data_IF_300741038441
#
_entry.id   IF_300741038441
#
_cell.length_a   1.000
_cell.length_b   1.000
_cell.length_c   1.000
_cell.angle_alpha   90.00
_cell.angle_beta   90.00
_cell.angle_gamma   90.00
#
_symmetry.space_group_name_H-M   'P 1'
#
loop_
_entity.id
_entity.type
_entity.pdbx_description
1 polymer ?
#
# COMPACT_ATOMS: atom_id res chain seq x y z
N UNK A 1 -56.60 -22.32 -41.94
CA UNK A 1 -54.94 -22.45 -42.26
C UNK A 1 -54.51 -21.91 -40.98
N UNK A 2 -53.83 -23.09 -40.53
CA UNK A 2 -53.05 -23.22 -38.78
C UNK A 2 -52.08 -24.22 -39.02
N UNK A 3 -50.86 -23.48 -39.56
CA UNK A 3 -49.58 -24.75 -39.89
C UNK A 3 -48.95 -23.98 -38.60
N UNK A 4 -49.39 -24.81 -37.16
CA UNK A 4 -48.46 -24.90 -36.23
C UNK A 4 -46.90 -25.43 -36.11
N UNK A 5 -46.11 -24.31 -36.01
CA UNK A 5 -44.08 -24.63 -36.05
C UNK A 5 -43.82 -26.32 -35.38
N UNK A 6 -43.25 -26.88 -36.07
CA UNK A 6 -42.99 -28.14 -35.15
C UNK A 6 -42.41 -28.43 -34.38
N UNK A 7 -42.18 -29.07 -33.23
CA UNK A 7 -41.69 -29.56 -32.19
C UNK A 7 -39.78 -29.36 -32.22
N UNK A 8 -39.56 -29.62 -33.77
CA UNK A 8 -37.56 -29.50 -33.92
C UNK A 8 -37.72 -27.80 -34.50
N UNK A 9 -38.46 -27.28 -34.58
CA UNK A 9 -38.37 -25.55 -34.72
C UNK A 9 -38.18 -25.03 -33.89
N UNK A 10 -38.87 -25.68 -32.98
CA UNK A 10 -38.95 -25.05 -31.96
C UNK A 10 -37.46 -25.35 -30.62
N UNK A 11 -36.96 -26.48 -30.70
CA UNK A 11 -35.52 -26.94 -30.00
C UNK A 11 -34.61 -26.09 -31.01
N UNK A 12 -34.60 -25.91 -32.17
CA UNK A 12 -33.47 -25.12 -33.41
C UNK A 12 -33.68 -23.79 -32.57
N UNK A 13 -34.92 -23.26 -32.70
CA UNK A 13 -34.95 -21.67 -32.00
C UNK A 13 -34.04 -21.35 -30.75
N UNK A 14 -34.72 -22.71 -29.94
CA UNK A 14 -34.06 -22.55 -28.46
C UNK A 14 -32.30 -22.69 -28.31
N UNK A 15 -31.96 -23.39 -29.54
CA UNK A 15 -30.45 -23.54 -29.24
C UNK A 15 -29.27 -22.62 -29.86
N UNK A 16 -30.16 -21.68 -31.13
CA UNK A 16 -29.96 -20.35 -32.00
C UNK A 16 -29.83 -19.61 -30.54
N UNK A 17 -30.85 -19.35 -30.19
CA UNK A 17 -31.14 -18.22 -28.59
C UNK A 17 -30.33 -18.48 -27.91
N UNK A 18 -30.27 -19.79 -27.53
CA UNK A 18 -28.95 -19.82 -26.54
C UNK A 18 -27.30 -19.51 -26.79
N UNK A 19 -26.93 -19.77 -27.72
CA UNK A 19 -25.95 -20.02 -28.57
C UNK A 19 -25.65 -18.24 -28.99
N UNK A 20 -26.74 -16.99 -29.22
CA UNK A 20 -26.45 -15.89 -28.93
C UNK A 20 -26.22 -15.12 -28.01
N UNK A 21 -27.19 -16.00 -26.98
CA UNK A 21 -26.84 -15.47 -25.60
C UNK A 21 -25.25 -15.32 -25.16
N UNK A 22 -25.39 -16.66 -25.19
CA UNK A 22 -23.47 -17.10 -24.70
C UNK A 22 -22.83 -16.35 -25.70
N UNK A 23 -22.93 -15.98 -27.43
CA UNK A 23 -21.68 -15.05 -27.78
C UNK A 23 -21.92 -13.57 -27.29
N UNK A 24 -23.07 -13.19 -26.47
CA UNK A 24 -23.17 -11.97 -26.23
C UNK A 24 -22.70 -11.88 -25.04
N UNK A 25 -22.68 -12.78 -24.18
CA UNK A 25 -22.19 -12.76 -22.87
C UNK A 25 -20.62 -12.96 -23.25
N UNK A 26 -20.03 -13.61 -23.97
CA UNK A 26 -18.54 -13.66 -24.46
C UNK A 26 -18.17 -12.45 -25.00
N UNK A 27 -18.90 -11.61 -25.79
CA UNK A 27 -18.54 -10.55 -26.13
C UNK A 27 -18.55 -9.32 -24.94
N UNK A 28 -19.49 -9.12 -24.12
CA UNK A 28 -19.56 -8.46 -23.22
C UNK A 28 -18.56 -9.05 -21.73
N UNK A 29 -18.11 -9.75 -21.81
CA UNK A 29 -16.56 -10.23 -21.26
C UNK A 29 -15.25 -9.51 -21.27
N UNK A 30 -15.10 -9.76 -23.07
CA UNK A 30 -14.21 -9.10 -24.17
C UNK A 30 -14.08 -7.61 -23.66
N UNK A 31 -14.93 -6.91 -24.07
CA UNK A 31 -15.65 -5.51 -23.77
C UNK A 31 -15.26 -5.13 -22.63
N UNK A 32 -15.53 -5.90 -21.06
CA UNK A 32 -14.70 -5.66 -19.88
C UNK A 32 -13.79 -5.85 -19.99
N UNK A 33 -13.05 -6.89 -20.49
CA UNK A 33 -11.30 -7.23 -20.00
C UNK A 33 -10.49 -5.70 -21.06
N UNK A 34 -10.92 -5.31 -22.13
CA UNK A 34 -10.72 -4.14 -22.99
C UNK A 34 -10.28 -2.73 -22.36
N UNK A 35 -11.75 -2.42 -21.28
CA UNK A 35 -11.40 -1.48 -20.45
C UNK A 35 -10.68 -1.66 -19.87
N UNK A 36 -11.01 -2.26 -18.71
CA UNK A 36 -10.03 -2.94 -18.13
C UNK A 36 -8.71 -2.81 -18.46
N UNK A 37 -8.10 -3.43 -19.33
CA UNK A 37 -6.47 -2.79 -20.07
C UNK A 37 -6.57 -1.78 -20.60
N UNK A 38 -7.76 -1.01 -21.31
CA UNK A 38 -6.94 0.39 -21.28
C UNK A 38 -7.35 1.31 -20.01
N UNK A 39 -7.67 1.03 -19.27
CA UNK A 39 -7.61 1.67 -17.86
C UNK A 39 -5.74 1.85 -16.71
N UNK A 40 -5.58 0.29 -17.06
CA UNK A 40 -4.30 0.00 -16.65
C UNK A 40 -3.16 0.92 -17.62
N UNK A 41 -3.14 0.95 -18.48
CA UNK A 41 -2.42 1.35 -19.71
C UNK A 41 -2.72 2.95 -19.23
N UNK A 42 -3.35 3.77 -18.84
CA UNK A 42 -3.71 5.15 -18.86
C UNK A 42 -3.21 5.49 -17.49
N UNK A 43 -3.55 4.73 -16.12
CA UNK A 43 -3.27 4.36 -15.45
C UNK A 43 -1.66 4.47 -14.85
N UNK A 44 -0.80 3.58 -15.87
CA UNK A 44 0.92 3.25 -16.08
C UNK A 44 1.12 4.69 -16.79
N UNK A 45 0.29 5.19 -17.81
CA UNK A 45 1.31 6.63 -18.39
C UNK A 45 0.86 7.53 -17.51
N UNK A 46 0.11 7.78 -16.79
CA UNK A 46 -0.05 9.06 -15.67
C UNK A 46 0.89 8.42 -14.58
N UNK A 47 0.93 7.41 -14.13
CA UNK A 47 2.30 7.09 -12.99
C UNK A 47 3.84 7.28 -13.39
N UNK A 48 3.88 6.90 -14.80
CA UNK A 48 5.12 7.39 -15.56
C UNK A 48 5.80 8.98 -15.35
N UNK A 49 4.53 9.91 -15.70
CA UNK A 49 4.71 11.30 -16.18
C UNK A 49 4.73 11.69 -14.23
N UNK A 50 4.34 11.30 -13.70
CA UNK A 50 4.26 11.97 -11.79
C UNK A 50 5.57 11.21 -11.62
N UNK A 51 6.27 10.67 -11.76
CA UNK A 51 7.61 9.76 -11.53
C UNK A 51 8.75 10.68 -12.32
N UNK A 52 8.87 11.10 -13.52
CA UNK A 52 9.49 11.54 -14.09
C UNK A 52 9.31 13.24 -13.64
N UNK A 53 8.05 14.06 -13.41
CA UNK A 53 7.98 15.26 -12.53
C UNK A 53 8.64 15.08 -11.76
N UNK A 54 8.70 14.09 -10.24
CA UNK A 54 9.18 14.30 -9.13
C UNK A 54 11.03 13.61 -9.29
N UNK A 55 11.14 13.43 -10.13
CA UNK A 55 12.61 13.26 -10.59
C UNK A 55 13.47 14.28 -10.80
N UNK A 56 12.88 15.37 -11.78
CA UNK A 56 13.12 16.80 -11.83
C UNK A 56 13.63 17.39 -10.64
N UNK A 57 12.64 17.22 -9.09
CA UNK A 57 13.05 17.60 -7.97
C UNK A 57 14.78 17.26 -7.54
N UNK A 58 14.90 16.06 -7.54
CA UNK A 58 15.87 15.31 -7.40
C UNK A 58 17.77 15.77 -7.85
N UNK A 59 17.19 15.86 -9.18
CA UNK A 59 18.35 16.07 -10.22
C UNK A 59 18.70 17.84 -10.37
N UNK A 60 17.74 18.56 -10.03
CA UNK A 60 18.19 20.14 -10.07
C UNK A 60 18.92 20.64 -8.70
N UNK A 61 18.99 19.33 -7.99
CA UNK A 61 20.21 20.47 -6.36
C UNK A 61 19.16 20.82 -5.79
N UNK A 62 19.47 21.54 -4.80
CA UNK A 62 18.89 22.56 -3.94
C UNK A 62 19.04 23.94 -4.13
N UNK A 63 18.44 25.12 -4.46
CA UNK A 63 18.53 26.07 -5.18
C UNK A 63 19.17 27.43 -4.97
N UNK A 64 20.51 27.41 -5.75
CA UNK A 64 21.29 27.80 -5.26
C UNK A 64 21.75 29.64 -5.09
N UNK A 65 20.77 30.04 -4.47
CA UNK A 65 20.55 31.75 -4.83
C UNK A 65 21.71 32.38 -3.57
N UNK A 66 21.67 33.69 -3.51
CA UNK A 66 22.07 34.92 -2.53
C UNK A 66 21.43 34.31 -1.64
N UNK A 67 21.79 33.60 -0.60
CA UNK A 67 20.95 33.40 0.76
C UNK A 67 19.74 32.55 0.97
N UNK A 68 19.53 31.85 0.22
CA UNK A 68 17.73 31.13 0.64
C UNK A 68 17.08 31.30 1.49
N UNK A 69 15.82 31.69 1.69
CA UNK A 69 15.53 31.82 3.23
C UNK A 69 15.09 30.70 3.99
N UNK A 70 15.14 29.88 3.10
CA UNK A 70 14.60 27.74 3.54
C UNK A 70 15.31 26.96 2.55
N UNK A 71 15.41 25.32 3.21
CA UNK A 71 15.56 24.59 2.36
C UNK A 71 14.76 23.57 2.13
N UNK A 72 15.05 22.84 1.22
CA UNK A 72 14.12 21.55 0.74
C UNK A 72 13.26 20.62 2.32
N UNK A 73 14.73 20.65 2.79
CA UNK A 73 14.49 20.24 4.10
C UNK A 73 13.08 20.81 5.15
N UNK A 74 13.38 22.13 5.70
CA UNK A 74 12.69 23.27 5.92
C UNK A 74 11.19 23.00 5.77
N UNK A 75 11.17 22.67 4.50
CA UNK A 75 9.74 22.97 3.32
C UNK A 75 9.29 21.44 3.82
N UNK A 76 9.87 20.82 3.66
CA UNK A 76 9.50 19.37 4.05
C UNK A 76 8.81 19.07 5.07
N UNK A 77 9.38 19.40 6.11
CA UNK A 77 9.17 19.39 7.63
C UNK A 77 7.65 20.68 8.08
N UNK A 78 7.59 21.51 7.56
CA UNK A 78 6.33 22.59 7.41
C UNK A 78 5.19 21.75 6.96
N UNK A 79 5.29 20.94 5.48
CA UNK A 79 4.73 20.50 4.43
C UNK A 79 4.29 18.99 5.20
N UNK A 80 5.15 18.48 6.20
CA UNK A 80 4.71 16.89 6.49
C UNK A 80 3.72 17.60 7.79
N UNK A 81 4.03 18.60 8.92
CA UNK A 81 3.58 19.05 9.86
C UNK A 81 2.24 19.70 9.53
N UNK A 82 1.97 19.76 8.36
CA UNK A 82 0.28 20.18 7.67
C UNK A 82 0.03 18.91 7.57
N UNK A 83 0.35 18.04 6.86
CA UNK A 83 -0.64 16.53 6.16
C UNK A 83 -0.88 16.02 7.78
N UNK A 84 0.09 15.90 8.19
CA UNK A 84 -0.12 15.14 9.87
C UNK A 84 -1.14 15.98 11.13
N UNK A 85 -1.30 17.25 10.45
CA UNK A 85 -2.44 17.80 11.56
C UNK A 85 -3.83 18.13 10.50
N UNK A 86 -3.78 18.07 9.20
CA UNK A 86 -5.02 18.55 8.89
C UNK A 86 -5.39 17.30 7.66
N UNK A 87 -4.33 16.04 6.96
CA UNK A 87 -4.53 15.67 6.40
C UNK A 87 -3.88 15.98 5.09
N UNK A 88 -3.13 15.40 4.07
CA UNK A 88 -2.92 15.16 2.92
C UNK A 88 -3.64 16.06 1.70
N UNK A 89 -4.82 16.37 1.93
CA UNK A 89 -5.71 17.38 0.84
C UNK A 89 -5.60 18.74 0.97
N UNK A 90 -5.09 18.68 2.24
CA UNK A 90 -4.72 20.34 3.41
C UNK A 90 -3.89 20.62 2.41
N UNK A 91 -2.41 19.84 2.19
CA UNK A 91 -1.13 20.12 1.57
C UNK A 91 -1.72 20.78 0.10
N UNK A 92 -1.68 22.25 -0.13
CA UNK A 92 -1.54 23.01 -1.03
C UNK A 92 -0.21 23.95 -1.09
N UNK A 93 0.34 24.12 -2.25
CA UNK A 93 1.11 25.21 -2.24
C UNK A 93 0.84 26.22 -1.71
N UNK A 94 0.26 27.02 -1.92
CA UNK A 94 -0.83 27.90 -0.79
C UNK A 94 -0.52 27.56 0.74
N UNK A 95 -1.21 27.02 1.44
CA UNK A 95 -1.57 26.88 2.78
C UNK A 95 0.14 26.42 2.94
N UNK A 96 1.28 25.39 2.43
CA UNK A 96 2.44 25.66 2.74
C UNK A 96 3.15 27.28 2.64
N UNK A 97 2.70 27.68 2.03
CA UNK A 97 2.97 29.38 1.68
C UNK A 97 2.85 30.26 3.44
N UNK A 98 1.36 30.49 3.48
CA UNK A 98 1.01 30.49 4.05
C UNK A 98 1.61 30.09 6.04
N UNK A 99 2.03 28.50 6.03
CA UNK A 99 2.74 27.93 7.16
C UNK A 99 4.05 28.58 7.26
N UNK A 100 4.46 28.62 6.53
CA UNK A 100 6.08 29.32 6.16
C UNK A 100 6.14 30.86 6.46
N UNK A 101 5.11 31.45 6.12
CA UNK A 101 4.98 33.03 6.02
C UNK A 101 5.81 33.36 5.02
N UNK A 102 5.71 32.92 3.82
CA UNK A 102 6.40 33.37 2.36
C UNK A 102 5.01 33.67 1.83
N UNK A 103 5.74 34.05 0.20
CA UNK A 103 4.78 34.10 -0.64
C UNK A 103 4.51 32.42 -1.37
N UNK A 104 3.52 32.34 -2.40
CA UNK A 104 3.70 31.06 -3.01
C UNK A 104 4.26 31.00 -4.11
N UNK A 105 5.13 31.86 -4.63
CA UNK A 105 6.18 32.15 -5.91
C UNK A 105 7.38 31.51 -4.93
N UNK A 106 7.65 32.09 -3.54
CA UNK A 106 8.97 31.28 -2.83
C UNK A 106 9.10 29.85 -2.85
N UNK A 107 7.53 29.26 -2.29
CA UNK A 107 7.37 27.74 -2.45
C UNK A 107 7.60 26.91 -3.67
N UNK A 108 7.54 27.98 -4.67
CA UNK A 108 7.27 27.07 -6.59
C UNK A 108 9.14 27.11 -6.82
N UNK A 109 10.05 28.19 -6.24
CA UNK A 109 11.11 27.76 -5.92
C UNK A 109 12.22 26.59 -5.93
N UNK A 110 11.28 26.31 -4.72
CA UNK A 110 11.86 24.53 -4.55
C UNK A 110 11.18 23.85 -4.54
N UNK A 111 9.82 23.89 -4.92
CA UNK A 111 9.04 22.98 -5.32
C UNK A 111 8.05 23.29 -6.42
N UNK A 112 8.68 22.90 -8.12
CA UNK A 112 7.59 23.68 -9.21
C UNK A 112 6.22 23.06 -8.94
N UNK A 113 5.58 21.85 -8.75
CA UNK A 113 4.23 21.59 -8.96
C UNK A 113 3.80 20.45 -7.54
N UNK A 114 2.86 19.96 -7.64
CA UNK A 114 2.58 19.04 -6.81
C UNK A 114 3.39 17.93 -6.65
N UNK A 115 3.57 17.43 -7.65
CA UNK A 115 4.23 15.84 -7.51
C UNK A 115 5.56 15.66 -6.99
N UNK A 116 6.10 17.25 -7.25
CA UNK A 116 7.49 17.44 -6.88
C UNK A 116 7.60 17.65 -5.07
N UNK A 117 6.24 18.63 -4.83
CA UNK A 117 6.17 18.37 -3.10
C UNK A 117 5.69 17.07 -2.46
N UNK A 118 4.69 16.16 -3.52
CA UNK A 118 4.60 14.99 -2.63
C UNK A 118 5.96 14.27 -2.30
N UNK A 119 6.99 14.11 -3.74
CA UNK A 119 8.06 13.54 -4.06
C UNK A 119 8.93 14.18 -2.38
N UNK A 120 8.96 15.27 -1.96
CA UNK A 120 9.64 16.04 -1.20
C UNK A 120 9.18 15.40 -0.02
N UNK A 121 8.05 15.57 0.28
CA UNK A 121 7.15 15.08 1.74
C UNK A 121 7.52 13.17 1.88
N UNK A 122 7.68 12.84 1.22
CA UNK A 122 7.45 11.13 1.11
C UNK A 122 9.42 11.06 1.43
N UNK A 123 9.68 11.71 0.86
CA UNK A 123 11.47 11.42 1.18
C UNK A 123 11.62 11.56 2.64
N UNK A 124 11.44 12.45 3.18
CA UNK A 124 11.50 13.51 4.03
C UNK A 124 10.88 12.44 5.06
N UNK A 125 9.73 11.57 4.99
CA UNK A 125 8.88 10.39 5.87
C UNK A 125 10.49 9.19 5.91
N UNK A 126 10.51 8.93 4.54
CA UNK A 126 11.76 7.61 4.54
C UNK A 126 13.20 8.27 5.51
N UNK A 127 13.52 9.38 5.20
CA UNK A 127 14.61 10.05 6.30
C UNK A 127 14.70 9.01 7.62
N UNK A 128 13.16 9.50 7.87
CA UNK A 128 13.27 8.95 9.80
C UNK A 128 13.38 7.16 9.75
N UNK A 129 13.08 6.72 8.64
CA UNK A 129 13.61 5.34 8.47
C UNK A 129 15.06 5.12 8.05
N UNK A 130 15.66 5.61 7.53
CA UNK A 130 17.18 5.34 7.38
C UNK A 130 18.14 5.44 8.27
N UNK A 131 18.57 4.82 8.70
CA UNK A 131 19.74 4.93 9.89
C UNK A 131 20.85 5.76 9.15
N UNK A 132 21.31 6.08 10.96
CA UNK A 132 22.42 7.49 10.60
C UNK A 132 23.54 6.18 10.47
N UNK A 133 24.81 7.30 9.50
CA UNK A 133 26.02 6.63 9.06
C UNK A 133 26.41 5.98 10.85
N UNK A 134 26.39 6.45 11.97
CA UNK A 134 26.92 6.24 12.69
C UNK A 134 26.76 4.94 13.68
N UNK A 135 25.21 4.36 13.04
CA UNK A 135 24.64 3.51 13.53
C UNK A 135 24.39 2.46 13.70
N UNK A 136 25.11 0.98 13.40
CA UNK A 136 25.07 -0.26 13.76
C UNK A 136 23.84 -0.81 13.51
N UNK A 137 23.76 -2.04 12.15
CA UNK A 137 22.99 -2.99 12.13
C UNK A 137 23.21 -4.07 12.83
N UNK A 138 22.13 -4.69 13.67
CA UNK A 138 22.69 -5.90 14.07
C UNK A 138 23.13 -6.98 12.68
N UNK A 139 23.88 -7.35 13.24
CA UNK A 139 24.88 -8.55 12.24
C UNK A 139 24.00 -9.64 11.99
N UNK A 140 22.77 -10.31 12.69
CA UNK A 140 21.78 -11.34 12.21
C UNK A 140 21.22 -10.53 10.97
N UNK A 141 21.07 -11.39 9.89
CA UNK A 141 19.77 -10.45 8.79
C UNK A 141 18.65 -10.30 9.07
N UNK A 142 17.99 -11.38 10.07
CA UNK A 142 16.33 -11.60 10.78
C UNK A 142 16.47 -10.36 11.62
N UNK A 143 17.22 -10.51 12.39
CA UNK A 143 17.00 -8.73 13.33
C UNK A 143 17.60 -7.49 12.50
N UNK A 144 18.30 -7.45 11.61
CA UNK A 144 18.77 -6.42 11.13
C UNK A 144 16.97 -5.83 10.32
N UNK A 145 16.91 -7.06 9.71
CA UNK A 145 15.27 -6.64 8.97
C UNK A 145 14.18 -6.46 9.68
N UNK A 146 14.15 -7.09 10.86
CA UNK A 146 13.23 -6.38 11.52
C UNK A 146 13.05 -5.00 12.12
N UNK A 147 14.39 -4.33 12.53
CA UNK A 147 14.62 -3.22 12.54
C UNK A 147 14.13 -2.51 11.82
N UNK A 148 14.74 -2.51 10.90
CA UNK A 148 13.96 -1.71 9.30
C UNK A 148 12.55 -1.40 9.19
N UNK A 149 11.79 -2.95 9.39
CA UNK A 149 10.06 -3.10 9.51
C UNK A 149 9.64 -2.75 10.24
N UNK A 150 10.11 -2.08 11.67
CA UNK A 150 10.06 -1.70 12.68
C UNK A 150 9.71 -0.27 12.60
N UNK A 151 10.91 -0.02 12.04
CA UNK A 151 10.95 2.02 11.82
C UNK A 151 9.71 2.29 10.64
N UNK A 152 9.95 1.42 9.68
CA UNK A 152 9.13 1.59 8.43
C UNK A 152 7.82 1.79 8.82
N UNK A 153 7.35 1.00 9.83
CA UNK A 153 5.65 0.97 10.62
C UNK A 153 5.56 2.10 11.84
N UNK A 154 6.28 2.70 12.06
CA UNK A 154 6.96 3.36 13.42
C UNK A 154 6.69 5.15 12.62
N UNK A 155 6.97 5.77 11.80
CA UNK A 155 7.33 6.36 10.33
C UNK A 155 5.72 6.06 9.66
N UNK A 156 5.53 4.94 9.55
CA UNK A 156 3.71 5.24 8.69
C UNK A 156 2.72 5.93 10.01
N UNK A 157 3.19 5.02 11.11
CA UNK A 157 2.01 5.43 12.15
C UNK A 157 2.14 6.77 12.13
N UNK A 158 3.29 7.50 12.57
CA UNK A 158 3.58 8.92 12.70
C UNK A 158 2.34 9.76 11.94
N UNK A 159 2.88 9.22 10.43
CA UNK A 159 2.32 9.96 9.38
C UNK A 159 1.43 9.11 8.28
N UNK A 160 0.15 8.71 9.11
CA UNK A 160 -0.81 7.84 8.46
C UNK A 160 -1.03 8.37 7.12
N UNK A 161 -1.24 9.46 6.00
CA UNK A 161 -1.48 9.95 5.28
C UNK A 161 -0.64 9.40 4.02
N UNK A 162 0.57 8.89 4.68
CA UNK A 162 1.56 8.44 3.41
C UNK A 162 0.87 6.75 2.67
N UNK A 163 0.51 6.55 3.51
CA UNK A 163 -0.87 5.39 2.54
C UNK A 163 -2.04 5.59 1.68
N UNK A 164 -1.80 6.84 1.17
CA UNK A 164 -3.13 7.10 0.59
C UNK A 164 -2.14 8.23 -0.96
N UNK A 165 -0.62 8.00 -0.65
CA UNK A 165 -0.27 8.89 -1.73
C UNK A 165 0.32 7.46 -2.75
N UNK A 166 -0.53 7.53 -3.84
CA UNK A 166 -0.25 6.02 -4.75
C UNK A 166 1.35 5.98 -4.85
N UNK A 167 1.63 5.12 -5.44
CA UNK A 167 2.62 4.44 -6.12
C UNK A 167 3.44 4.81 -6.46
N UNK A 168 3.44 6.46 -7.45
CA UNK A 168 3.97 7.12 -8.29
C UNK A 168 5.35 8.42 -7.53
N UNK A 169 4.55 8.23 -6.30
CA UNK A 169 6.03 8.93 -5.50
C UNK A 169 7.76 8.20 -6.25
N UNK A 170 8.41 9.33 -7.19
CA UNK A 170 9.87 8.59 -7.15
C UNK A 170 10.74 8.62 -5.99
N UNK A 171 11.88 7.80 -6.14
CA UNK A 171 12.75 7.50 -5.08
C UNK A 171 13.53 9.09 -4.94
N UNK A 172 13.44 9.60 -3.83
CA UNK A 172 14.48 10.49 -3.38
C UNK A 172 15.73 9.58 -2.17
N UNK A 173 16.80 10.65 -2.46
CA UNK A 173 17.59 10.41 -1.52
C UNK A 173 17.56 9.44 -0.71
N UNK A 174 16.60 9.84 0.26
CA UNK A 174 16.71 8.79 1.56
C UNK A 174 15.68 7.79 1.53
N UNK A 175 14.79 7.43 0.21
CA UNK A 175 14.35 6.10 -0.09
C UNK A 175 15.50 5.85 -0.83
N UNK A 176 16.55 6.15 -1.30
CA UNK A 176 17.67 5.51 -2.07
C UNK A 176 18.42 4.99 -1.06
N UNK A 177 18.47 5.69 -0.31
CA UNK A 177 19.80 5.14 1.24
C UNK A 177 18.78 4.19 1.80
N UNK A 178 17.37 4.31 2.08
CA UNK A 178 17.13 3.46 2.79
C UNK A 178 17.14 1.95 2.01
N UNK A 179 16.86 2.11 0.60
CA UNK A 179 17.02 0.93 0.03
C UNK A 179 18.34 -0.06 0.11
N UNK A 180 19.51 0.32 0.02
CA UNK A 180 20.63 0.88 0.43
C UNK A 180 21.16 -0.07 1.74
N UNK A 181 20.89 0.43 2.57
CA UNK A 181 20.66 0.01 3.69
C UNK A 181 20.34 -1.12 4.14
N UNK A 182 19.11 -1.44 3.44
CA UNK A 182 18.57 -2.95 3.53
C UNK A 182 19.12 -3.85 2.88
N UNK A 183 19.90 -3.66 1.65
CA UNK A 183 20.61 -4.76 1.36
C UNK A 183 21.63 -4.85 2.01
N UNK A 184 22.39 -3.65 2.87
CA UNK A 184 23.51 -4.20 3.31
C UNK A 184 22.81 -5.02 4.58
N UNK A 185 21.78 -4.80 4.88
CA UNK A 185 20.86 -5.59 6.24
C UNK A 185 21.05 -7.14 6.25
N UNK A 186 21.16 -7.23 4.60
CA UNK A 186 21.13 -9.12 4.04
C UNK A 186 22.60 -9.39 3.50
N UNK A 187 23.61 -8.38 3.78
CA UNK A 187 24.58 -8.70 3.25
C UNK A 187 25.35 -10.28 3.99
N UNK A 188 24.61 -10.68 5.06
CA UNK A 188 25.27 -11.84 5.97
C UNK A 188 24.26 -13.03 5.26
N UNK A 189 22.67 -13.01 4.88
CA UNK A 189 22.27 -14.02 3.81
C UNK A 189 22.74 -14.55 2.68
N UNK A 190 23.15 -15.95 3.21
CA UNK A 190 23.81 -16.52 1.92
C UNK A 190 22.78 -17.13 1.04
N UNK A 191 22.55 -16.57 -0.10
CA UNK A 191 21.64 -16.16 -1.14
C UNK A 191 21.83 -15.21 -2.78
N UNK A 192 21.01 -15.63 -3.96
CA UNK A 192 21.31 -15.01 -4.92
C UNK A 192 20.45 -13.38 -4.63
N UNK A 193 21.21 -12.88 -5.30
CA UNK A 193 20.50 -11.44 -5.18
C UNK A 193 19.14 -10.69 -5.56
N UNK A 194 18.47 -11.85 -6.54
CA UNK A 194 17.15 -12.04 -6.67
C UNK A 194 16.54 -12.59 -5.50
N UNK A 195 16.73 -13.34 -4.60
CA UNK A 195 15.72 -13.67 -3.75
C UNK A 195 15.95 -13.14 -2.57
N UNK A 196 17.30 -12.16 -2.38
CA UNK A 196 17.63 -11.10 -1.49
C UNK A 196 16.18 -9.61 -1.83
N UNK A 197 16.06 -9.27 -3.25
CA UNK A 197 14.75 -8.80 -3.38
C UNK A 197 13.69 -8.80 -3.44
N UNK A 198 13.40 -9.91 -3.34
CA UNK A 198 12.13 -10.89 -3.53
C UNK A 198 11.90 -10.96 -2.22
N UNK A 199 12.80 -10.79 -1.06
CA UNK A 199 12.82 -10.97 0.52
C UNK A 199 12.15 -9.47 0.69
N UNK A 200 12.96 -8.78 0.41
CA UNK A 200 12.85 -6.68 0.40
C UNK A 200 11.10 -6.33 0.38
N UNK A 201 10.72 -6.97 -1.03
CA UNK A 201 9.00 -6.03 -1.71
C UNK A 201 8.54 -7.26 -0.95
N UNK A 202 8.55 -8.59 -0.24
CA UNK A 202 7.98 -8.98 0.70
C UNK A 202 7.46 -8.75 1.58
N UNK A 203 8.64 -7.88 2.76
CA UNK A 203 9.01 -7.47 3.77
C UNK A 203 7.76 -6.12 3.72
N UNK A 204 8.44 -5.22 3.04
CA UNK A 204 7.64 -3.94 2.75
C UNK A 204 6.04 -4.33 2.12
N UNK A 205 5.67 -4.91 1.60
CA UNK A 205 4.19 -5.50 1.67
C UNK A 205 3.95 -5.78 2.53
N UNK A 206 4.48 -6.69 3.19
CA UNK A 206 3.52 -6.80 4.38
C UNK A 206 3.54 -5.59 5.65
N UNK A 207 4.36 -4.81 5.55
CA UNK A 207 4.51 -3.56 6.09
C UNK A 207 3.47 -2.83 6.54
N UNK A 208 3.24 -2.21 4.97
CA UNK A 208 2.35 -1.65 4.03
C UNK A 208 1.15 -2.20 4.51
N UNK A 209 0.60 -3.50 4.12
CA UNK A 209 -0.33 -4.41 4.10
C UNK A 209 -1.11 -3.61 5.55
N UNK A 210 -0.16 -4.34 6.69
CA UNK A 210 0.00 -4.45 8.01
C UNK A 210 -0.60 -2.93 8.69
N UNK A 211 0.37 -2.05 8.25
CA UNK A 211 -0.34 -0.87 8.50
C UNK A 211 -1.56 0.03 8.02
N UNK A 212 -1.68 -0.41 6.94
CA UNK A 212 -3.34 0.09 6.40
C UNK A 212 -4.72 -0.89 7.07
N UNK A 213 -4.10 -2.10 7.93
CA UNK A 213 -5.59 -2.40 8.37
C UNK A 213 -5.22 -2.07 9.59
N UNK A 214 -4.19 -1.76 10.11
CA UNK A 214 -4.39 -1.39 11.72
C UNK A 214 -4.98 0.12 11.67
N UNK A 215 -4.31 0.96 10.77
CA UNK A 215 -5.36 2.58 10.66
C UNK A 215 -6.72 2.30 10.70
N UNK A 216 -7.37 1.20 9.56
CA UNK A 216 -8.37 0.70 10.02
C UNK A 216 -9.31 0.27 11.13
N UNK A 217 -8.02 -0.69 11.74
CA UNK A 217 -9.11 -1.02 13.48
C UNK A 217 -8.83 0.22 14.08
N UNK A 218 -7.96 0.73 14.00
CA UNK A 218 -7.86 1.71 14.91
C UNK A 218 -9.26 3.27 14.62
N UNK A 219 -9.63 3.26 13.72
CA UNK A 219 -10.82 3.87 13.18
C UNK A 219 -12.16 3.43 13.60
N UNK A 220 -12.11 2.13 13.42
CA UNK A 220 -13.13 1.00 13.91
C UNK A 220 -13.70 1.60 15.25
N UNK A 221 -12.91 1.69 16.39
CA UNK A 221 -13.29 1.35 17.97
C UNK A 221 -13.40 0.49 18.57
N UNK A 222 -13.22 -0.52 17.73
CA UNK A 222 -13.13 -2.00 17.83
C UNK A 222 -14.57 -2.97 18.22
N UNK A 223 -15.58 -1.73 17.75
CA UNK A 223 -16.96 -1.86 18.61
C UNK A 223 -17.71 -2.68 16.96
N UNK A 224 -18.30 -3.86 16.86
CA UNK A 224 -19.26 -4.14 15.81
C UNK A 224 -20.24 -3.13 15.36
N UNK A 225 -20.44 -2.68 14.38
CA UNK A 225 -21.71 -2.29 13.99
C UNK A 225 -22.80 -2.94 14.90
N UNK A 226 -23.66 -2.76 15.20
CA UNK A 226 -24.78 -4.12 15.54
C UNK A 226 -25.49 -4.53 13.89
N UNK A 227 -25.73 -3.92 13.07
CA UNK A 227 -26.51 -4.32 12.04
C UNK A 227 -25.61 -5.06 11.03
N UNK A 228 -24.17 -4.95 11.18
CA UNK A 228 -23.25 -6.17 10.81
C UNK A 228 -23.15 -7.61 11.01
N UNK A 229 -22.76 -7.18 12.71
CA UNK A 229 -23.26 -8.47 13.47
C UNK A 229 -24.79 -9.46 13.39
N UNK A 230 -26.17 -8.70 12.93
CA UNK A 230 -26.94 -9.34 12.78
C UNK A 230 -27.05 -10.35 11.09
N UNK A 231 -26.65 -9.49 10.45
CA UNK A 231 -26.05 -9.59 9.06
C UNK A 231 -25.33 -10.71 9.33
N UNK A 232 -24.29 -10.84 9.46
CA UNK A 232 -23.61 -11.99 9.99
C UNK A 232 -24.09 -13.61 10.29
N UNK A 233 -25.44 -12.96 11.16
CA UNK A 233 -25.45 -14.23 12.03
C UNK A 233 -26.82 -14.79 11.25
N UNK A 234 -27.39 -13.97 10.79
CA UNK A 234 -28.57 -14.45 9.69
C UNK A 234 -28.05 -14.80 8.36
N UNK A 235 -26.44 -14.87 8.39
CA UNK A 235 -25.92 -15.61 7.24
C UNK A 235 -25.50 -16.67 7.55
N UNK A 236 -24.87 -17.39 8.46
CA UNK A 236 -24.40 -17.95 9.41
C UNK A 236 -25.72 -18.76 9.53
N UNK A 237 -26.77 -18.77 10.08
CA UNK A 237 -27.91 -19.87 9.75
C UNK A 237 -28.84 -19.90 8.56
N UNK A 238 -28.49 -19.38 7.48
CA UNK A 238 -28.74 -20.15 5.87
C UNK A 238 -27.87 -21.17 6.07
N UNK A 239 -26.62 -21.59 6.24
CA UNK A 239 -26.00 -22.61 6.49
C UNK A 239 -24.97 -23.10 5.60
N UNK A 240 -24.69 -21.85 4.56
CA UNK A 240 -24.24 -21.86 3.36
C UNK A 240 -22.63 -21.31 3.44
N UNK A 241 -22.45 -21.17 5.12
CA UNK A 241 -20.99 -20.34 5.86
C UNK A 241 -20.62 -21.64 6.51
N UNK A 242 -20.30 -23.18 6.37
CA UNK A 242 -19.94 -23.88 7.49
C UNK A 242 -18.85 -23.56 8.18
N UNK A 243 -17.56 -23.28 7.60
CA UNK A 243 -16.76 -22.78 8.24
C UNK A 243 -16.60 -21.94 9.18
N UNK A 244 -17.23 -20.71 8.61
CA UNK A 244 -17.85 -19.41 9.68
C UNK A 244 -18.44 -20.10 10.69
N UNK A 245 -19.66 -20.74 10.73
CA UNK A 245 -20.60 -21.47 11.35
C UNK A 245 -19.36 -21.80 12.25
N UNK A 246 -18.71 -22.98 12.45
CA UNK A 246 -17.41 -23.18 13.10
C UNK A 246 -16.61 -22.40 14.08
N UNK A 247 -16.27 -21.10 13.26
CA UNK A 247 -15.76 -20.30 14.04
C UNK A 247 -17.08 -19.53 15.22
N UNK A 248 -17.81 -19.46 14.52
CA UNK A 248 -18.41 -18.73 15.52
C UNK A 248 -18.93 -19.58 16.93
N UNK A 249 -19.42 -20.80 16.55
CA UNK A 249 -19.46 -21.97 17.70
C UNK A 249 -18.42 -21.74 18.44
N UNK A 250 -17.18 -21.95 18.21
CA UNK A 250 -15.95 -22.26 18.89
C UNK A 250 -15.63 -21.00 19.69
N UNK A 251 -15.67 -20.08 19.29
CA UNK A 251 -15.10 -18.44 20.17
C UNK A 251 -16.19 -17.84 20.64
N UNK A 252 -17.79 -18.06 20.02
CA UNK A 252 -18.53 -17.20 20.01
C UNK A 252 -18.21 -16.02 19.04
N UNK A 253 -19.90 -14.98 18.91
CA UNK A 253 -19.80 -14.43 17.86
C UNK A 253 -18.76 -12.85 17.85
N UNK A 254 -18.66 -12.51 19.40
CA UNK A 254 -17.89 -11.05 19.43
C UNK A 254 -16.99 -11.37 19.99
N UNK A 255 -15.73 -12.82 20.50
CA UNK A 255 -14.62 -13.40 20.62
C UNK A 255 -14.01 -13.26 19.09
N UNK A 256 -14.97 -13.88 18.00
CA UNK A 256 -14.76 -14.33 17.08
C UNK A 256 -14.14 -13.13 16.20
N UNK A 257 -15.13 -12.66 16.15
CA UNK A 257 -15.10 -10.80 15.43
C UNK A 257 -13.62 -10.00 16.02
N UNK A 258 -13.33 -10.32 17.40
CA UNK A 258 -12.38 -9.79 17.84
C UNK A 258 -11.35 -9.76 17.44
N UNK A 259 -11.09 -11.63 17.41
CA UNK A 259 -9.71 -12.43 16.72
C UNK A 259 -9.74 -11.54 15.25
N UNK A 260 -10.83 -11.35 14.53
CA UNK A 260 -10.57 -11.06 13.14
C UNK A 260 -10.40 -9.73 12.70
N UNK A 261 -10.68 -8.33 14.14
CA UNK A 261 -10.93 -6.75 14.29
C UNK A 261 -9.78 -6.61 15.06
N UNK A 262 -9.37 -6.63 16.03
CA UNK A 262 -8.45 -6.46 17.22
C UNK A 262 -7.06 -7.80 17.24
N UNK A 263 -7.49 -8.26 17.74
CA UNK A 263 -6.15 -9.69 18.10
C UNK A 263 -5.32 -9.60 17.13
N UNK A 264 -5.76 -9.64 15.82
CA UNK A 264 -4.90 -9.38 14.71
C UNK A 264 -3.89 -8.35 14.56
N UNK A 265 -3.42 -7.20 15.73
CA UNK A 265 -3.35 -6.28 15.78
C UNK A 265 -2.82 -5.81 17.30
N UNK A 266 -3.15 -6.76 18.11
CA UNK A 266 -2.37 -6.82 19.75
C UNK A 266 -0.67 -5.82 19.58
N UNK A 267 -0.34 -5.55 20.36
CA UNK A 267 0.83 -4.92 20.65
C UNK A 267 2.08 -5.60 19.84
N UNK A 268 2.37 -7.42 20.01
CA UNK A 268 3.21 -7.90 19.69
C UNK A 268 2.57 -8.39 18.31
N UNK A 269 1.59 -8.36 17.86
CA UNK A 269 1.24 -9.02 16.42
C UNK A 269 1.99 -9.03 15.50
N UNK A 270 2.36 -7.56 14.78
CA UNK A 270 3.43 -7.24 14.21
C UNK A 270 5.00 -7.88 14.31
N UNK A 271 5.53 -7.96 15.21
CA UNK A 271 6.65 -8.63 15.38
C UNK A 271 6.74 -10.30 14.95
N UNK A 272 5.44 -10.91 15.74
CA UNK A 272 5.11 -12.04 15.56
C UNK A 272 4.99 -12.76 13.83
N UNK A 273 4.47 -11.69 13.65
CA UNK A 273 3.90 -11.75 12.19
C UNK A 273 5.29 -11.49 11.02
N UNK A 274 5.81 -10.75 11.30
CA UNK A 274 7.09 -10.54 10.80
C UNK A 274 8.48 -12.02 10.88
N UNK A 275 8.15 -12.42 11.90
CA UNK A 275 9.20 -13.33 12.49
C UNK A 275 8.54 -14.27 11.67
N UNK A 276 7.50 -14.58 11.41
CA UNK A 276 7.12 -16.23 10.46
C UNK A 276 7.70 -15.93 8.98
N UNK A 277 7.44 -14.70 8.94
CA UNK A 277 7.57 -14.74 7.06
C UNK A 277 9.17 -14.54 7.00
N UNK A 278 9.53 -14.29 7.97
CA UNK A 278 11.03 -14.44 7.79
C UNK A 278 11.61 -15.85 7.89
N UNK A 279 10.74 -16.32 9.11
CA UNK A 279 11.37 -17.65 9.19
C UNK A 279 11.13 -18.49 8.27
N UNK A 280 10.37 -18.45 6.85
CA UNK A 280 8.97 -18.94 6.37
C UNK A 280 10.61 -18.94 4.63
N UNK A 281 11.03 -17.43 4.54
CA UNK A 281 11.90 -17.52 3.71
C UNK A 281 12.84 -18.23 3.65
N UNK A 282 13.38 -18.05 5.19
CA UNK A 282 14.68 -19.01 5.34
C UNK A 282 14.46 -20.38 5.16
N UNK A 283 13.44 -20.87 6.00
CA UNK A 283 13.04 -22.59 5.42
C UNK A 283 12.96 -22.44 3.56
N UNK A 284 12.53 -21.69 3.15
CA UNK A 284 12.45 -21.93 1.50
C UNK A 284 13.75 -22.60 0.85
N UNK A 285 14.77 -21.26 1.55
CA UNK A 285 15.65 -21.22 1.00
C UNK A 285 16.74 -22.81 1.18
N UNK A 286 15.87 -23.28 2.33
CA UNK A 286 17.02 -24.83 3.14
C UNK A 286 16.47 -25.57 2.23
N UNK A 287 15.23 -25.82 1.56
CA UNK A 287 14.42 -26.62 0.46
C UNK A 287 14.89 -26.84 -0.36
N UNK A 288 15.37 -25.40 -1.20
CA UNK A 288 15.41 -25.05 -2.87
C UNK A 288 16.95 -25.43 -3.09
N UNK A 289 17.94 -25.62 -1.71
CA UNK A 289 19.41 -26.07 -1.89
C UNK A 289 19.67 -27.45 -1.33
N UNK A 290 18.57 -28.11 -0.91
CA UNK A 290 18.91 -29.62 -0.18
C UNK A 290 18.72 -30.60 -1.63
#
# INVERSE_FOLDING_TARGET
MSTGQGPEERIEAARAKQAAQRQAAQARRAAARARQEQRREQARGASTAGREEGLGLWLRGEPQGRRPRWSRDQIAAAAVGIADREGFEALTMRRLAAELGAGTMTVYYYVHNKGELLSLVMDAVMGEVALSPDEELPGDWKAAISLIARRTRDAIRRHPWVLGIGEDSPFGPNSLLHFDQSLGALASLDAPLAVKLDLLVAVDSFVFGYCLQERGAAGAGGTIPHAVQDYLTEMVRTGAYPRLAALVEELGFKKAWRALSEDLFDEGSFDRNLRRLLDGFEQSLGDAFS
#
